data_IF_208771875359
#
_entry.id   IF_208771875359
#
_cell.length_a   1.000
_cell.length_b   1.000
_cell.length_c   1.000
_cell.angle_alpha   90.00
_cell.angle_beta   90.00
_cell.angle_gamma   90.00
#
_symmetry.space_group_name_H-M   'P 1'
#
loop_
_entity.id
_entity.type
_entity.pdbx_description
1 polymer ?
#
# COMPACT_ATOMS: atom_id res chain seq x y z
N UNK A 1 4.40 7.02 4.56
CA UNK A 1 4.35 7.98 5.24
C UNK A 1 3.60 9.06 4.49
N UNK A 2 2.45 10.46 4.76
CA UNK A 2 2.05 11.23 3.90
C UNK A 2 3.33 11.96 4.30
N UNK A 3 3.21 13.40 3.33
CA UNK A 3 3.26 14.29 3.51
C UNK A 3 3.46 15.10 5.30
N UNK A 4 2.59 15.13 5.42
CA UNK A 4 1.26 16.01 6.78
C UNK A 4 1.97 15.16 7.97
N UNK A 5 2.42 13.72 7.49
CA UNK A 5 2.42 12.85 8.55
C UNK A 5 1.50 11.81 9.36
N UNK A 6 0.34 12.54 8.94
CA UNK A 6 -0.91 11.99 9.56
C UNK A 6 -0.98 10.65 9.05
N UNK A 7 -0.64 9.78 7.90
CA UNK A 7 -0.88 8.22 7.53
C UNK A 7 0.41 7.73 7.72
N UNK A 8 0.30 6.52 7.83
CA UNK A 8 1.53 5.67 7.35
C UNK A 8 0.79 4.49 6.51
N UNK A 9 1.32 4.59 5.40
CA UNK A 9 0.71 3.35 4.07
C UNK A 9 2.31 2.23 4.29
N UNK A 10 2.63 0.74 4.38
CA UNK A 10 2.94 0.09 5.13
C UNK A 10 2.09 -1.43 4.34
N UNK A 11 3.27 -2.21 3.77
CA UNK A 11 3.00 -3.45 3.32
C UNK A 11 2.76 -4.62 4.92
N UNK A 12 1.57 -5.47 4.90
CA UNK A 12 1.12 -5.82 5.76
C UNK A 12 0.96 -7.11 5.47
N UNK A 13 1.39 -8.48 6.12
CA UNK A 13 1.03 -9.96 6.20
C UNK A 13 0.56 -10.38 7.45
N UNK A 14 0.00 -10.80 7.08
CA UNK A 14 -1.63 -12.06 7.41
C UNK A 14 -1.95 -13.22 7.23
N UNK A 15 -1.58 -14.06 7.65
CA UNK A 15 -1.92 -15.63 7.42
C UNK A 15 -1.23 -15.82 5.45
N UNK A 16 -0.07 -14.99 5.66
CA UNK A 16 1.04 -16.03 4.29
C UNK A 16 -0.18 -14.69 3.36
N UNK A 17 -1.05 -14.00 4.11
CA UNK A 17 -1.52 -12.84 2.79
C UNK A 17 -0.64 -11.43 2.44
N UNK A 18 -0.09 -11.25 1.62
CA UNK A 18 0.28 -9.94 1.74
C UNK A 18 -0.45 -8.82 1.16
N UNK A 19 -0.99 -7.77 1.73
CA UNK A 19 -1.48 -6.36 1.69
C UNK A 19 -1.15 -4.87 1.72
N UNK A 20 -0.90 -4.04 1.02
CA UNK A 20 -1.03 -2.69 1.45
C UNK A 20 -2.11 -2.21 2.02
N UNK A 21 -1.50 -1.59 3.43
CA UNK A 21 -2.25 -1.28 4.45
C UNK A 21 -2.20 0.21 4.69
N UNK A 22 -2.98 0.65 5.23
CA UNK A 22 -2.77 2.29 5.94
C UNK A 22 -3.62 2.99 7.23
N UNK A 23 -2.67 3.02 8.32
CA UNK A 23 -3.09 3.64 9.33
C UNK A 23 -3.08 5.20 9.83
N UNK A 24 -4.00 5.79 10.54
CA UNK A 24 -3.55 7.15 11.27
C UNK A 24 -2.78 7.39 12.52
N UNK A 25 -1.56 8.26 12.12
CA UNK A 25 -0.62 8.06 13.03
C UNK A 25 -1.16 7.86 14.65
N UNK A 26 -1.91 8.56 14.72
CA UNK A 26 -2.27 9.01 15.85
C UNK A 26 -3.54 7.53 16.83
N UNK A 27 -3.72 6.17 15.94
CA UNK A 27 -4.26 5.42 15.87
C UNK A 27 -5.57 5.06 16.51
N UNK A 28 -6.12 6.41 16.21
CA UNK A 28 -7.62 6.44 16.23
C UNK A 28 -8.44 5.88 15.20
N UNK A 29 -8.11 5.46 14.32
CA UNK A 29 -8.89 4.31 13.62
C UNK A 29 -8.22 2.95 13.19
N UNK A 30 -9.38 2.24 13.10
CA UNK A 30 -8.76 1.07 12.81
C UNK A 30 -7.83 0.82 11.02
N UNK A 31 -6.81 0.09 10.87
CA UNK A 31 -6.55 0.27 9.68
C UNK A 31 -7.23 -0.14 8.71
N UNK A 32 -7.14 0.61 7.24
CA UNK A 32 -7.92 -0.09 6.42
C UNK A 32 -7.03 -0.54 5.12
N UNK A 33 -7.27 -1.33 4.55
CA UNK A 33 -6.66 -2.41 3.21
C UNK A 33 -6.95 -1.64 1.72
N UNK A 34 -5.97 -1.06 1.51
CA UNK A 34 -5.58 -0.24 0.21
C UNK A 34 -5.57 -1.04 -1.52
N UNK A 35 -5.08 -2.17 -1.17
CA UNK A 35 -4.54 -3.17 -2.19
C UNK A 35 -4.47 -4.94 -1.67
N UNK A 36 -4.51 -5.60 -2.39
CA UNK A 36 -4.68 -6.84 -1.91
C UNK A 36 -4.96 -8.05 -3.20
N UNK A 37 -4.48 -9.41 -3.29
CA UNK A 37 -5.01 -10.13 -4.53
C UNK A 37 -3.65 -10.34 -5.24
N UNK A 38 -2.34 -9.65 -5.25
CA UNK A 38 -1.08 -10.62 -5.62
C UNK A 38 -0.24 -11.32 -4.27
N UNK A 39 0.27 -12.50 -4.97
CA UNK A 39 1.33 -12.52 -3.83
C UNK A 39 2.44 -11.87 -3.13
N UNK A 40 2.55 -10.85 -3.87
CA UNK A 40 3.99 -9.85 -2.81
C UNK A 40 3.88 -8.53 -3.11
N UNK A 41 3.90 -7.49 -2.09
CA UNK A 41 3.33 -6.40 -2.64
C UNK A 41 5.34 -5.47 -1.62
N UNK A 42 5.70 -4.65 -2.70
CA UNK A 42 6.49 -3.94 -2.13
C UNK A 42 6.72 -2.18 -2.51
N UNK A 43 7.33 -1.85 -1.55
CA UNK A 43 7.69 -0.14 -1.73
C UNK A 43 6.38 0.82 -1.69
N UNK A 44 5.26 0.87 -0.96
CA UNK A 44 4.12 2.04 -1.35
C UNK A 44 4.40 3.37 -0.61
N UNK A 45 4.40 4.23 -1.59
CA UNK A 45 4.03 5.72 -1.45
C UNK A 45 3.13 6.47 -1.89
N UNK A 46 2.64 7.06 -1.05
CA UNK A 46 2.03 8.11 -1.61
C UNK A 46 2.39 9.59 -2.23
N UNK A 47 1.95 9.97 -2.98
CA UNK A 47 2.04 11.53 -3.42
C UNK A 47 2.15 12.37 -2.59
N UNK A 48 3.23 13.68 -2.68
CA UNK A 48 3.02 14.65 -1.82
C UNK A 48 1.71 15.26 -1.02
N UNK A 49 0.51 15.39 -2.77
CA UNK A 49 -0.56 15.18 -2.23
C UNK A 49 -1.13 14.57 -1.37
N UNK A 50 -1.40 13.31 -1.36
CA UNK A 50 -1.75 12.42 -0.85
C UNK A 50 -2.47 11.94 -1.78
N UNK A 51 -3.52 12.43 -2.70
CA UNK A 51 -4.43 11.67 -3.73
C UNK A 51 -3.97 10.50 -4.56
N UNK A 52 -2.45 10.19 -4.53
CA UNK A 52 -2.62 8.38 -5.34
C UNK A 52 -1.36 7.73 -4.45
N UNK A 53 -1.39 6.41 -4.69
CA UNK A 53 -0.25 5.73 -4.45
C UNK A 53 0.40 4.88 -5.48
N UNK A 54 1.58 4.62 -5.50
CA UNK A 54 2.24 4.04 -6.50
C UNK A 54 2.80 2.75 -5.32
N UNK A 55 2.79 1.46 -5.97
CA UNK A 55 3.25 0.48 -5.36
C UNK A 55 3.81 -0.89 -6.42
N UNK A 56 5.28 -1.84 -6.21
CA UNK A 56 5.29 -2.36 -6.80
C UNK A 56 4.77 -3.74 -6.23
N UNK A 57 3.97 -4.59 -6.92
CA UNK A 57 3.66 -6.35 -6.89
C UNK A 57 4.10 -6.89 -7.99
N UNK A 58 4.22 -8.67 -7.63
CA UNK A 58 4.26 -9.73 -8.13
C UNK A 58 3.76 -11.12 -7.96
N UNK A 59 3.92 -12.21 -8.82
CA UNK A 59 2.91 -13.00 -8.30
C UNK A 59 4.24 -14.53 -8.67
N UNK A 60 4.31 -15.68 -8.33
CA UNK A 60 4.50 -16.52 -8.53
C UNK A 60 3.87 -17.15 -10.21
N UNK A 61 4.96 -17.56 -10.72
CA UNK A 61 6.80 -18.10 -10.77
C UNK A 61 7.88 -16.98 -10.51
N UNK A 62 7.24 -15.33 -10.85
CA UNK A 62 8.10 -14.85 -11.20
C UNK A 62 8.99 -14.56 -9.81
N UNK A 63 9.74 -14.16 -9.84
CA UNK A 63 10.36 -13.35 -8.20
C UNK A 63 10.91 -11.89 -8.72
N UNK A 64 10.93 -10.89 -7.74
CA UNK A 64 11.03 -9.79 -8.18
C UNK A 64 12.11 -9.55 -9.02
N UNK A 65 13.34 -10.03 -9.08
CA UNK A 65 14.24 -9.54 -10.41
C UNK A 65 13.81 -10.12 -11.87
N UNK A 66 12.68 -11.19 -12.33
CA UNK A 66 12.44 -11.69 -13.03
C UNK A 66 11.44 -11.20 -14.08
N UNK A 67 10.27 -10.05 -13.30
CA UNK A 67 9.46 -9.42 -13.47
C UNK A 67 8.77 -8.82 -12.08
N UNK A 68 8.49 -7.47 -12.33
CA UNK A 68 7.68 -6.44 -11.37
C UNK A 68 6.25 -5.73 -11.77
N UNK A 69 5.43 -5.09 -11.65
CA UNK A 69 4.80 -4.17 -12.14
C UNK A 69 4.27 -3.30 -11.32
N UNK A 70 4.56 -1.83 -11.98
CA UNK A 70 4.17 -0.72 -11.21
C UNK A 70 2.91 -0.57 -11.29
N UNK A 71 2.18 -0.27 -9.84
CA UNK A 71 0.96 0.27 -10.09
C UNK A 71 0.58 1.57 -9.80
N UNK A 72 0.13 2.51 -10.18
CA UNK A 72 -0.16 3.23 -9.64
C UNK A 72 -2.17 3.78 -9.57
N UNK A 73 -2.30 3.89 -8.42
CA UNK A 73 -3.97 4.15 -8.38
C UNK A 73 -4.34 5.76 -7.30
N UNK A 74 -5.41 6.10 -8.07
CA UNK A 74 -6.13 6.72 -7.10
C UNK A 74 -6.63 6.93 -5.54
N UNK A 75 -6.02 7.52 -4.97
CA UNK A 75 -6.94 7.68 -3.59
C UNK A 75 -8.10 8.77 -3.47
N UNK A 76 -8.87 7.68 -2.28
CA UNK A 76 -10.33 8.68 -2.13
C UNK A 76 -9.69 9.04 -0.79
N UNK A 77 -9.27 10.40 -0.95
CA UNK A 77 -8.73 11.22 0.54
C UNK A 77 -10.00 12.09 1.23
N UNK A 78 -11.40 11.29 0.74
CA UNK A 78 -12.54 11.64 1.70
C UNK A 78 -12.61 10.66 3.01
N UNK A 79 -11.64 9.80 2.92
CA UNK A 79 -11.76 8.94 4.30
C UNK A 79 -13.04 8.35 4.63
N UNK A 80 -13.09 7.12 5.43
CA UNK A 80 -15.31 7.29 6.07
C UNK A 80 -15.70 8.43 6.24
#
# INVERSE_FOLDING_TARGET
>A
MSADGRFVVYVHTDEDIDRIAVADTEGTHWPSILACGHDFYMQPRLSPDGTRLAFIAWDHPNMPWDGTTLYVADLDTSGP
#
